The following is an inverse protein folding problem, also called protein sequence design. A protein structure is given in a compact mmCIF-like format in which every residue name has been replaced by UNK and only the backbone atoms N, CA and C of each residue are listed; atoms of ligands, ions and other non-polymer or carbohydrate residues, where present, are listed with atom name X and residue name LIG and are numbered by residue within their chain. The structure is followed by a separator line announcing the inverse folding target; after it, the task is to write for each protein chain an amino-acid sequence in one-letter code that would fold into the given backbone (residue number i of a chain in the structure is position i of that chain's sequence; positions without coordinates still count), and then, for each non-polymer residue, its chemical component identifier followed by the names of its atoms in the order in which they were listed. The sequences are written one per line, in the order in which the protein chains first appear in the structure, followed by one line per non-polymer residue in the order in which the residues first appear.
data_IF_786161051935
#
_entry.id   IF_786161051935
#
_cell.length_a   1.000
_cell.length_b   1.000
_cell.length_c   1.000
_cell.angle_alpha   90.00
_cell.angle_beta   90.00
_cell.angle_gamma   90.00
#
_symmetry.space_group_name_H-M   'P 1'
#
loop_
_entity.id
_entity.type
_entity.pdbx_description
1 polymer ?
#
# COMPACT_ATOMS: atom_id res chain seq x y z
N UNK A 1 15.35 -9.08 11.01
CA UNK A 1 13.94 -9.41 10.15
C UNK A 1 14.17 -8.18 9.26
N UNK A 2 14.46 -8.64 7.82
CA UNK A 2 14.43 -7.74 7.20
C UNK A 2 14.21 -8.22 5.14
N UNK A 3 14.56 -9.31 4.99
CA UNK A 3 14.39 -9.47 3.52
C UNK A 3 13.19 -9.96 2.92
N UNK A 4 12.11 -10.77 4.08
CA UNK A 4 10.64 -11.33 3.99
C UNK A 4 10.44 -9.87 4.50
N UNK A 5 10.36 -9.10 5.22
CA UNK A 5 9.62 -7.57 5.44
C UNK A 5 9.22 -6.91 4.47
N UNK A 6 10.79 -6.93 3.25
CA UNK A 6 10.91 -5.94 2.08
C UNK A 6 10.20 -6.65 1.40
N UNK A 7 10.62 -8.12 0.65
CA UNK A 7 9.26 -8.79 -0.25
C UNK A 7 8.35 -8.76 -0.05
N UNK A 8 7.30 -8.26 1.28
CA UNK A 8 5.93 -8.44 1.66
C UNK A 8 5.67 -7.30 1.29
N UNK A 9 6.09 -6.21 1.77
CA UNK A 9 5.77 -4.56 1.18
C UNK A 9 5.82 -4.62 -0.26
N UNK A 10 6.93 -4.88 -0.73
CA UNK A 10 6.98 -4.47 -2.26
C UNK A 10 5.96 -5.23 -2.74
N UNK A 11 5.97 -6.99 -2.22
CA UNK A 11 4.37 -7.35 -2.88
C UNK A 11 3.02 -6.70 -2.52
N UNK A 12 2.85 -6.23 -1.78
CA UNK A 12 1.54 -5.44 -1.49
C UNK A 12 1.34 -4.41 -2.23
N UNK A 13 2.55 -3.97 -2.29
CA UNK A 13 2.62 -2.19 -3.35
C UNK A 13 2.27 -3.07 -4.98
N UNK A 14 2.43 -3.99 -5.20
CA UNK A 14 2.70 -4.71 -6.74
C UNK A 14 0.92 -5.13 -6.79
N UNK A 15 0.71 -6.02 -6.10
CA UNK A 15 -0.71 -6.83 -5.91
C UNK A 15 -1.64 -5.43 -5.64
N UNK A 16 -1.87 -4.22 -4.76
CA UNK A 16 -2.28 -3.14 -5.17
C UNK A 16 -2.27 -2.42 -6.34
N UNK A 17 -1.43 -1.86 -6.91
CA UNK A 17 -1.15 -1.45 -8.47
C UNK A 17 -1.74 -2.80 -9.21
N UNK A 18 -1.78 -4.02 -9.35
CA UNK A 18 -2.13 -5.03 -10.36
C UNK A 18 -4.03 -4.39 -10.03
N UNK A 19 -4.12 -4.74 -8.07
CA UNK A 19 -5.89 -4.94 -8.57
C UNK A 19 -5.98 -3.36 -9.02
N UNK A 20 -5.47 -2.21 -9.14
CA UNK A 20 -6.15 -0.84 -9.48
C UNK A 20 -6.24 -1.26 -11.07
N UNK A 21 -5.51 -1.34 -11.83
CA UNK A 21 -4.78 -1.81 -13.19
C UNK A 21 -6.08 -2.68 -13.83
N UNK A 22 -6.66 -4.17 -13.00
CA UNK A 22 -7.27 -5.02 -13.17
C UNK A 22 -8.67 -4.65 -12.74
N UNK A 23 -8.93 -3.38 -11.82
CA UNK A 23 -9.99 -2.68 -11.55
C UNK A 23 -10.39 -1.82 -12.83
N UNK A 24 -9.34 -0.77 -13.35
CA UNK A 24 -10.00 0.06 -14.49
C UNK A 24 -10.18 -0.94 -15.51
N UNK A 25 -9.59 -1.58 -16.16
CA UNK A 25 -9.53 -2.80 -17.55
C UNK A 25 -10.58 -3.22 -17.01
N UNK A 26 -11.62 -3.59 -16.33
CA UNK A 26 -12.84 -4.68 -16.13
C UNK A 26 -13.78 -3.50 -15.52
N UNK A 27 -14.21 -2.73 -15.56
CA UNK A 27 -14.62 -1.42 -14.95
C UNK A 27 -14.75 -1.89 -13.59
N UNK A 28 -14.39 -2.63 -12.87
CA UNK A 28 -14.86 -2.80 -11.35
C UNK A 28 -13.94 -2.18 -10.46
N UNK A 29 -15.52 -1.23 -10.27
CA UNK A 29 -14.91 -0.58 -9.07
C UNK A 29 -14.49 -0.43 -7.45
N UNK A 30 -14.51 -1.98 -7.11
CA UNK A 30 -14.16 -2.79 -6.01
C UNK A 30 -12.64 -2.99 -6.09
N UNK A 31 -12.09 -3.83 -7.07
CA UNK A 31 -10.88 -3.91 -7.10
C UNK A 31 -9.85 -2.76 -7.23
N UNK A 32 -10.55 -1.37 -8.13
CA UNK A 32 -9.78 -0.41 -8.01
C UNK A 32 -10.09 0.38 -6.33
N UNK A 33 -10.60 0.65 -5.90
CA UNK A 33 -11.05 1.24 -4.89
C UNK A 33 -10.43 0.43 -3.56
N UNK A 34 -9.71 -0.90 -3.22
CA UNK A 34 -8.94 -2.03 -3.04
C UNK A 34 -7.64 -1.48 -3.19
N UNK A 35 -7.58 -1.24 -4.46
CA UNK A 35 -5.58 -1.18 -4.86
C UNK A 35 -5.41 0.56 -4.38
N UNK A 36 -6.54 1.02 -4.64
CA UNK A 36 -6.17 2.45 -3.89
C UNK A 36 -6.18 2.80 -2.32
N UNK A 37 -7.04 1.77 -1.82
CA UNK A 37 -7.19 2.04 -0.61
C UNK A 37 -5.46 1.42 0.37
N UNK A 38 -4.82 0.29 -0.29
CA UNK A 38 -4.14 -0.29 0.34
C UNK A 38 -2.81 0.48 -0.47
N UNK A 39 -2.63 0.82 -1.10
CA UNK A 39 -1.56 2.48 -1.32
C UNK A 39 -1.88 3.88 -0.67
N UNK A 40 -2.89 4.09 0.14
CA UNK A 40 -3.58 5.26 1.08
C UNK A 40 -2.98 4.95 2.11
N UNK A 41 -3.32 3.73 2.77
CA UNK A 41 -2.85 3.14 3.95
C UNK A 41 -1.47 3.20 4.07
N UNK A 42 -0.78 2.36 3.64
CA UNK A 42 0.69 2.34 3.00
C UNK A 42 1.32 3.32 3.54
N UNK A 43 1.08 4.33 2.36
CA UNK A 43 1.47 5.93 2.82
C UNK A 43 1.26 6.48 3.84
N UNK A 44 0.29 6.87 4.70
CA UNK A 44 -0.42 7.46 6.17
C UNK A 44 0.18 6.03 6.80
N UNK A 45 0.19 5.37 6.71
CA UNK A 45 0.94 4.20 8.09
C UNK A 45 2.32 4.69 7.79
N UNK A 46 3.29 4.73 6.66
CA UNK A 46 4.48 5.36 6.51
C UNK A 46 4.69 6.64 7.24
N UNK A 47 4.21 7.55 6.79
CA UNK A 47 4.27 8.96 7.21
C UNK A 47 3.46 8.84 8.55
N UNK A 48 3.08 8.39 9.20
CA UNK A 48 2.37 8.36 10.60
C UNK A 48 3.58 7.82 11.25
N UNK A 49 4.03 6.92 11.06
CA UNK A 49 5.57 5.96 11.73
C UNK A 49 6.42 7.05 11.92
N UNK A 50 6.78 7.52 10.37
CA UNK A 50 7.88 8.50 10.58
C UNK A 50 7.60 9.77 11.55
N UNK A 51 6.71 10.69 11.04
CA UNK A 51 5.94 11.60 12.21
C UNK A 51 6.20 11.10 13.95
N UNK A 52 5.55 9.97 14.49
CA UNK A 52 5.53 9.48 15.41
C UNK A 52 7.02 9.04 16.10
N UNK A 53 7.85 8.98 15.12
CA UNK A 53 9.30 8.48 15.73
C UNK A 53 10.04 9.67 15.66
N UNK A 54 9.86 10.94 14.72
CA UNK A 54 10.31 12.04 14.88
C UNK A 54 10.02 13.02 16.18
N UNK A 55 8.93 12.80 16.51
CA UNK A 55 8.43 13.37 17.98
C UNK A 55 8.75 12.24 19.13
N UNK A 56 8.76 11.03 19.20
CA UNK A 56 9.40 10.24 19.98
C UNK A 56 10.91 10.31 20.71
N UNK A 57 11.79 11.55 19.65
CA UNK A 57 13.07 11.45 20.33
C UNK A 57 13.27 13.04 20.67
#
# INVERSE_FOLDING_TARGET
MSFIDKAKNTAEKVTGEVKEAVGKATDNKDLEAEGKKDQTKGSIKNVGEDVKDAFKK
#
